data_IF_445014720269
#
_entry.id   IF_445014720269
#
_cell.length_a   1.000
_cell.length_b   1.000
_cell.length_c   1.000
_cell.angle_alpha   90.00
_cell.angle_beta   90.00
_cell.angle_gamma   90.00
#
_symmetry.space_group_name_H-M   'P 1'
#
loop_
_entity.id
_entity.type
_entity.pdbx_description
1 polymer ?
#
# COMPACT_ATOMS: atom_id res chain seq x y z
N UNK A 1 14.19 -8.96 -0.63
CA UNK A 1 14.07 -8.61 -2.45
C UNK A 1 15.70 -7.43 -1.98
N UNK A 2 16.17 -7.48 -3.10
CA UNK A 2 17.44 -6.32 -3.22
C UNK A 2 16.82 -5.08 -3.56
N UNK A 3 17.05 -3.62 -3.25
CA UNK A 3 16.84 -2.36 -3.76
C UNK A 3 18.38 -2.10 -4.41
N UNK A 4 17.90 -1.65 -5.71
CA UNK A 4 19.13 -1.42 -5.91
C UNK A 4 18.87 0.17 -6.81
N UNK A 5 19.44 1.27 -5.52
CA UNK A 5 19.48 2.52 -6.41
C UNK A 5 20.79 2.89 -7.34
N UNK A 6 20.20 3.22 -8.62
CA UNK A 6 21.48 3.55 -9.54
C UNK A 6 21.56 5.08 -9.99
N UNK A 7 22.43 5.34 -10.01
CA UNK A 7 22.91 6.84 -10.47
C UNK A 7 23.56 7.06 -11.12
N UNK A 8 23.50 7.73 -12.33
CA UNK A 8 24.44 8.73 -13.47
C UNK A 8 24.17 7.24 -14.51
N UNK A 9 25.27 7.77 -15.41
CA UNK A 9 25.46 6.99 -16.84
C UNK A 9 25.36 5.55 -16.81
N UNK A 10 25.49 5.14 -15.58
CA UNK A 10 25.40 3.28 -15.22
C UNK A 10 23.70 3.36 -14.73
N UNK A 11 23.07 4.67 -14.96
CA UNK A 11 21.51 3.71 -14.39
C UNK A 11 20.91 2.89 -15.65
N UNK A 12 21.33 3.17 -16.46
CA UNK A 12 20.41 2.13 -18.09
C UNK A 12 20.88 0.76 -17.46
N UNK A 13 22.52 0.56 -17.48
CA UNK A 13 22.83 -0.68 -17.43
C UNK A 13 22.39 -1.67 -15.86
N UNK A 14 22.57 -1.04 -14.94
CA UNK A 14 22.16 -1.31 -13.40
C UNK A 14 20.74 -1.66 -13.51
N UNK A 15 20.06 -0.81 -14.08
CA UNK A 15 18.23 -0.97 -14.52
C UNK A 15 18.02 -2.39 -15.58
N UNK A 16 18.81 -2.54 -16.19
CA UNK A 16 18.80 -3.67 -17.00
C UNK A 16 19.00 -5.25 -16.63
N UNK A 17 20.69 -4.87 -15.25
CA UNK A 17 20.98 -5.77 -14.29
C UNK A 17 19.75 -6.16 -13.63
N UNK A 18 19.49 -5.35 -13.59
CA UNK A 18 18.01 -5.69 -12.36
C UNK A 18 16.77 -6.40 -12.85
N UNK A 19 16.31 -5.50 -14.19
CA UNK A 19 15.31 -6.41 -14.90
C UNK A 19 15.94 -7.81 -14.93
N UNK A 20 17.04 -8.40 -15.74
CA UNK A 20 17.74 -9.38 -15.70
C UNK A 20 17.49 -10.84 -14.72
N UNK A 21 17.81 -9.85 -13.82
CA UNK A 21 17.59 -10.42 -12.15
C UNK A 21 16.51 -10.79 -11.39
N UNK A 22 15.45 -10.27 -11.86
CA UNK A 22 13.83 -10.15 -11.32
C UNK A 22 13.15 -9.33 -10.88
N UNK A 23 13.94 -7.99 -10.65
CA UNK A 23 13.57 -6.89 -9.96
C UNK A 23 12.27 -7.04 -10.98
N UNK A 24 11.17 -6.30 -9.76
CA UNK A 24 9.69 -5.65 -10.28
C UNK A 24 9.75 -4.39 -10.46
N UNK A 25 10.25 -3.70 -9.71
CA UNK A 25 10.74 -2.35 -10.12
C UNK A 25 11.81 -2.21 -9.34
N UNK A 26 12.57 -0.50 -10.18
CA UNK A 26 13.27 -0.01 -9.66
C UNK A 26 13.46 1.47 -9.42
N UNK A 27 14.06 1.89 -7.66
CA UNK A 27 13.64 3.08 -7.66
C UNK A 27 15.39 4.16 -8.00
N UNK A 28 15.19 5.36 -8.50
CA UNK A 28 16.22 6.02 -9.01
C UNK A 28 15.56 7.23 -8.32
N UNK A 29 16.99 8.14 -8.37
CA UNK A 29 16.48 9.13 -7.73
C UNK A 29 16.83 10.29 -9.17
N UNK A 30 16.04 10.91 -9.37
CA UNK A 30 16.00 11.78 -10.88
C UNK A 30 15.66 10.59 -12.05
N UNK A 31 14.96 10.82 -13.05
CA UNK A 31 14.96 10.40 -14.07
C UNK A 31 15.49 11.07 -15.37
N UNK A 32 16.58 10.54 -16.33
CA UNK A 32 16.38 10.95 -17.17
C UNK A 32 15.74 10.56 -18.42
N UNK A 33 15.58 10.84 -19.81
CA UNK A 33 14.54 10.25 -20.22
C UNK A 33 15.57 8.81 -20.99
N UNK A 34 16.56 8.43 -20.98
CA UNK A 34 16.84 7.32 -21.30
C UNK A 34 16.87 6.33 -20.34
N UNK A 35 17.11 6.68 -19.00
CA UNK A 35 16.00 5.70 -18.43
C UNK A 35 14.96 5.74 -17.89
N UNK A 36 14.00 6.40 -18.71
CA UNK A 36 12.97 6.06 -18.63
C UNK A 36 12.45 5.17 -19.98
N UNK A 37 12.71 5.11 -20.86
CA UNK A 37 12.94 4.59 -22.30
C UNK A 37 13.39 2.92 -21.56
N UNK A 38 14.39 2.87 -21.04
CA UNK A 38 15.08 1.95 -20.72
C UNK A 38 13.61 0.85 -19.88
N UNK A 39 13.21 1.53 -18.99
CA UNK A 39 12.33 0.60 -18.01
C UNK A 39 11.67 -0.31 -18.54
N UNK A 40 11.00 -0.02 -19.81
CA UNK A 40 9.77 -1.14 -20.41
C UNK A 40 10.63 -2.23 -20.82
N UNK A 41 11.43 -2.23 -22.10
CA UNK A 41 11.87 -3.17 -22.67
C UNK A 41 12.63 -3.74 -21.41
N UNK A 42 13.10 -3.74 -20.42
CA UNK A 42 13.82 -4.16 -18.88
C UNK A 42 12.62 -4.78 -18.07
N UNK A 43 11.82 -4.53 -18.69
CA UNK A 43 10.16 -5.93 -17.53
C UNK A 43 10.38 -5.14 -15.91
N UNK A 44 10.61 -3.75 -15.88
CA UNK A 44 10.59 -3.44 -14.43
C UNK A 44 9.98 -1.79 -14.53
N UNK A 45 9.08 -1.72 -13.32
CA UNK A 45 8.28 -0.37 -12.85
C UNK A 45 9.69 0.33 -12.85
N UNK A 46 9.49 1.79 -13.18
CA UNK A 46 10.77 2.65 -12.82
C UNK A 46 9.86 3.71 -11.29
N UNK A 47 9.93 4.02 -10.33
CA UNK A 47 10.01 4.86 -9.43
C UNK A 47 11.02 5.72 -9.23
N UNK A 48 10.62 7.03 -9.71
CA UNK A 48 11.42 8.24 -9.44
C UNK A 48 11.24 8.67 -8.22
N UNK A 49 12.30 8.79 -7.45
CA UNK A 49 12.57 9.44 -6.08
C UNK A 49 13.10 11.03 -6.38
N UNK A 50 12.39 11.86 -5.86
CA UNK A 50 12.38 13.66 -5.39
C UNK A 50 14.30 13.58 -5.10
N UNK A 51 15.11 14.20 -5.32
CA UNK A 51 16.45 14.51 -4.69
C UNK A 51 16.28 14.71 -3.17
N UNK A 52 15.03 15.72 -2.91
CA UNK A 52 15.12 15.88 -1.05
C UNK A 52 15.29 14.43 -0.61
N UNK A 53 14.48 13.48 -0.85
CA UNK A 53 14.35 12.71 -0.12
C UNK A 53 15.09 11.40 0.27
N UNK A 54 15.43 11.06 1.74
CA UNK A 54 16.12 10.54 2.03
C UNK A 54 16.17 8.93 1.83
N UNK A 55 16.94 7.84 1.34
CA UNK A 55 16.40 6.78 1.46
C UNK A 55 16.41 5.53 2.14
N UNK A 56 16.17 6.03 3.69
CA UNK A 56 15.80 5.48 4.63
C UNK A 56 14.35 5.26 4.68
N UNK A 57 13.60 6.62 3.98
CA UNK A 57 11.96 7.01 4.22
C UNK A 57 12.21 6.79 2.89
N UNK A 58 12.17 6.56 1.88
CA UNK A 58 11.82 5.25 0.75
C UNK A 58 11.50 4.17 1.00
N UNK A 59 12.43 3.66 2.08
CA UNK A 59 12.67 2.20 2.19
C UNK A 59 11.37 2.20 3.26
N UNK A 60 11.13 2.94 4.26
CA UNK A 60 10.17 3.00 5.16
C UNK A 60 8.55 2.53 4.64
N UNK A 61 8.54 3.93 3.97
CA UNK A 61 7.45 3.69 3.22
C UNK A 61 7.03 2.30 1.94
N UNK A 62 7.83 2.32 0.94
CA UNK A 62 8.18 0.70 0.36
C UNK A 62 7.73 -0.49 1.21
N UNK A 63 8.21 -0.23 2.38
CA UNK A 63 8.04 -1.05 3.22
C UNK A 63 6.72 -1.52 3.98
N UNK A 64 5.99 -0.11 4.10
CA UNK A 64 4.56 -0.29 4.92
C UNK A 64 3.94 -0.86 3.61
N UNK A 65 4.12 -0.31 2.31
CA UNK A 65 3.10 -0.50 1.40
C UNK A 65 2.84 -2.12 1.10
N UNK A 66 4.41 -2.58 1.12
CA UNK A 66 4.50 -3.66 0.96
C UNK A 66 3.55 -4.94 1.70
N UNK A 67 3.94 -4.72 3.27
CA UNK A 67 3.34 -4.99 4.26
C UNK A 67 1.42 -5.08 4.48
N UNK A 68 1.16 -4.08 3.56
CA UNK A 68 -0.15 -3.51 3.16
C UNK A 68 -0.63 -4.77 2.41
N UNK A 69 0.05 -4.51 1.33
CA UNK A 69 -0.67 -5.27 0.32
C UNK A 69 -0.11 -7.10 0.57
N UNK A 70 0.47 -7.02 0.84
CA UNK A 70 0.34 -8.56 1.45
C UNK A 70 -0.04 -9.65 3.08
N UNK A 71 -0.81 -8.38 3.46
CA UNK A 71 -2.08 -7.92 3.99
C UNK A 71 -3.11 -8.10 3.27
N UNK A 72 -3.31 -7.45 1.80
CA UNK A 72 -4.63 -7.38 1.64
C UNK A 72 -4.28 -8.88 0.32
N UNK A 73 -2.95 -9.59 0.17
CA UNK A 73 -2.78 -10.64 -1.06
C UNK A 73 -3.28 -11.81 0.27
N UNK A 74 -2.93 -11.93 0.91
CA UNK A 74 -3.12 -13.47 2.24
C UNK A 74 -4.64 -13.66 2.02
N UNK A 75 -5.67 -13.40 1.53
CA UNK A 75 -6.73 -13.65 1.23
C UNK A 75 -7.85 -12.91 1.49
N UNK A 76 -7.82 -11.42 0.94
CA UNK A 76 -9.19 -10.75 1.31
C UNK A 76 -9.50 -10.14 -0.61
N UNK A 77 -9.81 -11.07 -0.61
CA UNK A 77 -10.72 -11.19 -2.49
C UNK A 77 -12.35 -11.03 -1.40
N UNK A 78 -12.54 -9.60 -0.84
CA UNK A 78 -13.66 -9.95 0.17
C UNK A 78 -13.50 -9.78 1.48
N UNK A 79 -13.02 -9.30 2.42
CA UNK A 79 -13.20 -9.29 4.01
C UNK A 79 -14.68 -8.99 4.13
N UNK A 80 -15.33 -9.40 5.11
CA UNK A 80 -16.75 -9.48 5.34
C UNK A 80 -16.93 -7.88 5.99
N UNK A 81 -15.37 -7.55 6.97
CA UNK A 81 -15.37 -6.06 6.91
C UNK A 81 -15.55 -5.03 6.10
N UNK A 82 -14.69 -4.87 4.85
CA UNK A 82 -15.14 -3.99 4.06
C UNK A 82 -16.75 -3.97 3.26
N UNK A 83 -17.13 -5.22 3.58
CA UNK A 83 -19.14 -5.22 2.77
C UNK A 83 -19.80 -4.95 3.88
N UNK A 84 -19.56 -4.95 5.49
CA UNK A 84 -20.26 -4.35 6.46
C UNK A 84 -20.43 -3.07 6.28
N UNK A 85 -18.51 -2.51 5.99
CA UNK A 85 -18.51 -0.84 6.09
C UNK A 85 -19.19 -0.44 4.98
N UNK A 86 -19.43 -1.07 3.98
CA UNK A 86 -19.90 -0.76 2.50
C UNK A 86 -21.65 -0.52 3.00
N UNK A 87 -22.03 -1.57 3.35
CA UNK A 87 -23.60 -1.66 3.90
C UNK A 87 -24.01 -0.67 4.73
N UNK A 88 -23.32 -0.67 6.17
CA UNK A 88 -23.30 0.47 6.76
C UNK A 88 -23.04 1.75 5.93
N UNK A 89 -22.18 2.18 5.26
CA UNK A 89 -22.27 3.72 4.84
C UNK A 89 -23.51 3.88 3.94
N UNK A 90 -23.99 2.69 2.92
CA UNK A 90 -24.96 2.58 2.09
C UNK A 90 -26.13 2.94 2.80
N UNK A 91 -26.19 2.29 4.00
CA UNK A 91 -27.74 2.33 4.70
C UNK A 91 -27.82 3.20 6.10
N UNK A 92 -26.56 4.08 6.25
CA UNK A 92 -26.61 5.01 7.84
C UNK A 92 -26.67 4.19 8.49
N UNK A 93 -26.40 2.40 8.77
CA UNK A 93 -27.32 1.65 9.87
C UNK A 93 -25.72 1.13 10.46
N UNK A 94 -26.52 -0.03 11.54
CA UNK A 94 -25.32 -0.78 11.78
C UNK A 94 -25.35 -1.80 10.94
N UNK A 95 -24.41 -3.19 10.77
CA UNK A 95 -24.41 -4.40 9.66
C UNK A 95 -23.51 -5.29 11.00
N UNK A 96 -23.96 -6.20 10.93
CA UNK A 96 -23.52 -7.42 11.65
C UNK A 96 -23.36 -8.62 10.69
N UNK A 97 -22.50 -9.26 10.64
CA UNK A 97 -22.53 -10.46 9.51
C UNK A 97 -22.24 -11.62 9.95
N UNK A 98 -22.92 -12.49 10.41
CA UNK A 98 -23.38 -13.65 11.57
C UNK A 98 -23.31 -15.26 10.45
N UNK A 99 -22.70 -16.45 10.70
CA UNK A 99 -22.80 -17.47 10.55
C UNK A 99 -24.37 -17.81 11.23
N UNK A 100 -24.72 -19.31 10.52
CA UNK A 100 -26.06 -19.78 11.04
C UNK A 100 -26.20 -19.92 12.78
N UNK A 101 -24.55 -20.19 13.00
CA UNK A 101 -24.63 -20.47 14.81
C UNK A 101 -24.49 -19.24 15.52
N UNK A 102 -25.13 -18.07 14.65
CA UNK A 102 -25.04 -16.52 15.78
C UNK A 102 -23.80 -15.81 16.11
N UNK A 103 -22.49 -16.59 15.12
CA UNK A 103 -20.93 -15.80 15.41
C UNK A 103 -21.11 -15.00 14.42
N UNK A 104 -20.74 -13.94 15.02
CA UNK A 104 -20.04 -12.40 14.72
C UNK A 104 -18.98 -12.69 13.89
N UNK A 105 -18.72 -12.31 12.47
CA UNK A 105 -17.23 -12.39 11.85
C UNK A 105 -16.94 -10.79 11.22
N UNK A 106 -17.99 -10.07 11.50
CA UNK A 106 -17.93 -8.79 10.76
C UNK A 106 -18.81 -7.74 11.87
N UNK A 107 -18.40 -6.58 12.16
CA UNK A 107 -19.13 -5.80 12.82
C UNK A 107 -18.81 -4.53 12.18
N UNK A 108 -20.25 -3.23 11.57
CA UNK A 108 -19.40 -2.33 11.06
C UNK A 108 -20.54 -0.81 11.41
N UNK A 109 -20.43 0.22 11.84
CA UNK A 109 -21.50 1.20 12.04
C UNK A 109 -20.70 2.67 11.49
N UNK A 110 -21.92 3.46 11.89
CA UNK A 110 -21.67 5.14 10.99
C UNK A 110 -20.35 5.44 11.96
N UNK A 111 -19.29 6.38 11.43
CA UNK A 111 -18.08 6.75 11.64
C UNK A 111 -18.33 7.96 12.81
N UNK A 112 -19.54 8.30 13.13
CA UNK A 112 -19.86 9.35 13.65
C UNK A 112 -20.39 8.44 15.42
N UNK A 113 -20.25 7.40 15.37
CA UNK A 113 -20.31 6.37 16.47
C UNK A 113 -19.02 6.40 17.05
N UNK A 114 -17.43 6.17 16.23
CA UNK A 114 -16.23 6.18 17.09
C UNK A 114 -16.14 7.73 17.42
N UNK A 115 -16.74 9.04 17.16
CA UNK A 115 -16.35 10.53 16.93
C UNK A 115 -17.13 10.80 18.78
N UNK A 116 -18.33 9.59 18.32
CA UNK A 116 -18.89 9.79 19.94
C UNK A 116 -18.83 9.13 20.99
N UNK A 117 -17.89 8.29 20.93
CA UNK A 117 -17.57 7.60 21.76
C UNK A 117 -16.31 8.10 22.84
N UNK A 118 -15.72 9.39 22.10
CA UNK A 118 -14.30 10.08 22.25
C UNK A 118 -14.94 11.36 23.35
N UNK A 119 -16.03 11.24 23.67
CA UNK A 119 -16.05 12.88 24.30
C UNK A 119 -15.39 12.51 26.32
N UNK A 120 -14.93 13.06 26.63
CA UNK A 120 -14.56 12.72 27.84
C UNK A 120 -15.53 12.83 28.57
N UNK A 121 -15.45 12.67 29.74
CA UNK A 121 -16.28 12.15 30.58
C UNK A 121 -16.19 13.94 31.25
N UNK A 122 -17.58 14.55 31.93
CA UNK A 122 -17.63 15.90 32.15
C UNK A 122 -16.78 15.41 33.93
N UNK A 123 -16.14 16.84 34.00
CA UNK A 123 -15.43 16.98 35.39
C UNK A 123 -16.28 17.52 35.81
N UNK A 124 -16.10 16.67 37.32
CA UNK A 124 -16.84 16.91 38.44
C UNK A 124 -16.60 18.13 39.27
#
# INVERSE_FOLDING_TARGET
MPAVGARGADAVASLRAAGAAGAVAVAVREAGDDVRAAAAPAGVALLVVPAGLRWDEVETVARAELARAAATATGHRGDLYSLAQTLASLTQGLVSVEDTGHRVFAYAGPTWTRSAMSRPAPAS
#
